data_IF_232247164196
#
_entry.id   IF_232247164196
#
_cell.length_a   1.000
_cell.length_b   1.000
_cell.length_c   1.000
_cell.angle_alpha   90.00
_cell.angle_beta   90.00
_cell.angle_gamma   90.00
#
_symmetry.space_group_name_H-M   'P 1'
#
loop_
_entity.id
_entity.type
_entity.pdbx_description
1 polymer ?
#
# COMPACT_ATOMS: atom_id res chain seq x y z
N UNK A 1 5.24 9.14 -35.29
CA UNK A 1 4.66 9.50 -34.50
C UNK A 1 5.99 8.80 -33.13
N UNK A 2 4.96 8.81 -31.65
CA UNK A 2 5.86 9.03 -31.14
C UNK A 2 4.65 7.40 -30.06
N UNK A 3 3.38 7.15 -30.46
CA UNK A 3 2.93 6.11 -30.05
C UNK A 3 2.24 5.55 -31.29
N UNK A 4 2.14 3.74 -30.91
CA UNK A 4 1.87 2.94 -31.83
C UNK A 4 0.74 2.37 -31.03
N UNK A 5 -0.72 2.70 -31.41
CA UNK A 5 -2.40 1.53 -31.04
C UNK A 5 -1.82 0.31 -31.05
N UNK A 6 -1.40 -0.43 -29.92
CA UNK A 6 -1.09 -1.53 -30.38
C UNK A 6 -2.75 -2.53 -30.15
N UNK A 7 -3.08 -2.33 -28.69
CA UNK A 7 -4.94 -3.28 -28.38
C UNK A 7 -5.46 -2.44 -27.67
N UNK A 8 -6.51 -1.93 -27.80
CA UNK A 8 -7.69 -1.58 -27.13
C UNK A 8 -7.90 -3.03 -26.16
N UNK A 9 -7.83 -1.91 -25.00
CA UNK A 9 -8.24 -2.59 -23.34
C UNK A 9 -9.48 -3.52 -22.86
N UNK A 10 -9.84 -4.05 -22.72
CA UNK A 10 -11.26 -4.40 -22.25
C UNK A 10 -11.66 -3.14 -20.81
N UNK A 11 -12.48 -2.64 -20.31
CA UNK A 11 -12.83 -1.92 -19.92
C UNK A 11 -12.95 -2.23 -18.74
N UNK A 12 -12.62 -1.74 -17.13
CA UNK A 12 -12.90 -2.36 -15.80
C UNK A 12 -14.35 -2.95 -15.56
N UNK A 13 -15.36 -2.19 -16.29
CA UNK A 13 -16.74 -3.09 -16.21
C UNK A 13 -16.84 -4.28 -16.49
N UNK A 14 -16.13 -4.42 -17.91
CA UNK A 14 -16.19 -5.90 -18.58
C UNK A 14 -15.55 -6.94 -17.84
N UNK A 15 -14.05 -6.33 -17.31
CA UNK A 15 -13.43 -7.14 -16.43
C UNK A 15 -14.15 -7.60 -15.18
N UNK A 16 -14.77 -6.68 -14.85
CA UNK A 16 -15.27 -7.25 -13.93
C UNK A 16 -16.46 -7.81 -13.15
N UNK A 17 -17.07 -7.68 -14.72
CA UNK A 17 -18.44 -8.65 -15.33
C UNK A 17 -17.81 -9.89 -15.90
N UNK A 18 -17.03 -10.14 -16.31
CA UNK A 18 -15.83 -11.29 -16.84
C UNK A 18 -15.68 -12.56 -15.21
N UNK A 19 -15.67 -11.71 -14.28
CA UNK A 19 -14.86 -12.16 -13.07
C UNK A 19 -15.41 -11.00 -11.87
N UNK A 20 -16.83 -11.51 -12.06
CA UNK A 20 -17.51 -11.06 -10.36
C UNK A 20 -17.27 -11.39 -9.19
N UNK A 21 -17.34 -10.89 -8.21
CA UNK A 21 -17.64 -10.95 -6.56
C UNK A 21 -18.38 -11.59 -6.16
N UNK A 22 -18.42 -12.49 -5.59
CA UNK A 22 -19.99 -13.04 -5.14
C UNK A 22 -19.94 -11.93 -3.64
N UNK A 23 -21.28 -12.74 -3.02
CA UNK A 23 -22.66 -12.01 -2.25
C UNK A 23 -21.20 -11.96 -0.65
N UNK A 24 -20.78 -13.05 -0.71
CA UNK A 24 -19.74 -13.60 0.48
C UNK A 24 -18.68 -12.21 0.61
N UNK A 25 -17.61 -12.36 -0.73
CA UNK A 25 -17.05 -11.29 -1.18
C UNK A 25 -17.17 -9.87 -0.57
N UNK A 26 -18.41 -9.64 -0.75
CA UNK A 26 -19.54 -8.25 -0.98
C UNK A 26 -19.18 -8.01 0.56
N UNK A 27 -19.88 -8.96 1.61
CA UNK A 27 -20.28 -8.19 2.42
C UNK A 27 -18.76 -8.20 3.39
N UNK A 28 -18.00 -9.37 2.95
CA UNK A 28 -16.79 -9.01 3.69
C UNK A 28 -16.01 -8.17 3.16
N UNK A 29 -15.71 -7.71 2.35
CA UNK A 29 -15.25 -6.10 1.51
C UNK A 29 -16.09 -5.10 2.50
N UNK A 30 -17.21 -5.09 2.87
CA UNK A 30 -17.93 -4.08 3.80
C UNK A 30 -17.83 -4.16 5.24
N UNK A 31 -17.39 -5.04 5.59
CA UNK A 31 -17.51 -5.69 6.88
C UNK A 31 -15.70 -4.69 7.29
N UNK A 32 -14.43 -5.03 6.45
CA UNK A 32 -13.47 -5.21 6.33
C UNK A 32 -13.11 -3.34 6.09
N UNK A 33 -13.93 -2.94 5.55
CA UNK A 33 -13.58 -1.63 5.59
C UNK A 33 -14.37 -0.17 6.67
N UNK A 34 -15.24 -0.83 7.17
CA UNK A 34 -15.97 -0.70 7.90
C UNK A 34 -14.83 -0.55 9.03
N UNK A 35 -14.13 -1.66 9.43
CA UNK A 35 -13.24 -1.97 10.39
C UNK A 35 -11.97 -0.92 10.32
N UNK A 36 -11.49 -0.58 9.07
CA UNK A 36 -10.45 -0.04 8.16
C UNK A 36 -10.55 1.62 8.88
N UNK A 37 -11.89 1.98 8.40
CA UNK A 37 -12.18 3.39 8.59
C UNK A 37 -12.42 3.73 10.36
N UNK A 38 -12.89 2.61 11.16
CA UNK A 38 -13.15 3.38 12.42
C UNK A 38 -11.51 3.28 12.64
N UNK A 39 -10.67 2.94 12.64
CA UNK A 39 -9.56 3.03 12.72
C UNK A 39 -8.96 4.76 12.52
N UNK A 40 -9.35 4.64 10.82
CA UNK A 40 -8.50 6.43 10.89
C UNK A 40 -9.83 7.27 11.28
N UNK A 41 -11.02 6.88 11.75
CA UNK A 41 -11.87 8.05 12.68
C UNK A 41 -11.25 8.12 13.92
N UNK A 42 -10.56 7.20 14.39
CA UNK A 42 -10.41 7.10 15.78
C UNK A 42 -11.73 6.51 16.32
N UNK A 43 -12.67 5.88 16.09
CA UNK A 43 -13.03 5.09 16.79
C UNK A 43 -13.05 4.06 17.00
N UNK A 44 -11.89 3.02 16.56
CA UNK A 44 -10.75 1.80 17.05
C UNK A 44 -9.68 2.32 17.19
N UNK A 45 -9.30 1.74 18.55
CA UNK A 45 -7.75 1.96 18.94
C UNK A 45 -6.46 1.22 18.20
N UNK A 46 -7.38 0.07 17.58
CA UNK A 46 -6.65 -1.01 16.61
C UNK A 46 -5.08 -0.16 16.05
N UNK A 47 -4.25 -1.15 15.59
CA UNK A 47 -3.11 -0.77 14.98
C UNK A 47 -2.64 -1.32 13.61
N UNK A 48 -2.67 -0.85 12.33
CA UNK A 48 -2.70 -1.31 11.38
C UNK A 48 -1.27 -1.56 10.99
N UNK A 49 -1.65 -2.98 10.60
CA UNK A 49 -0.13 -3.13 10.03
C UNK A 49 -0.31 -3.82 8.26
N UNK A 50 0.39 -3.16 7.62
CA UNK A 50 -0.16 -3.18 6.01
C UNK A 50 1.00 -4.14 5.61
N UNK A 51 1.27 -5.07 5.72
CA UNK A 51 2.23 -6.40 5.57
C UNK A 51 2.59 -7.41 4.46
N UNK A 52 3.58 -7.14 3.95
CA UNK A 52 3.52 -8.54 2.18
C UNK A 52 4.68 -8.04 1.50
N UNK A 53 4.50 -8.80 0.52
CA UNK A 53 5.66 -8.88 -0.65
C UNK A 53 5.82 -7.13 -0.89
N UNK A 54 7.33 -6.85 -1.58
CA UNK A 54 7.24 -5.97 -2.14
C UNK A 54 6.86 -5.61 -3.50
N UNK A 55 6.32 -6.82 -4.27
CA UNK A 55 5.76 -6.89 -5.76
C UNK A 55 5.17 -8.52 -5.64
N UNK A 56 3.97 -8.50 -5.95
CA UNK A 56 2.97 -9.69 -5.57
C UNK A 56 3.45 -10.63 -6.94
N UNK A 57 4.26 -11.33 -7.44
CA UNK A 57 4.71 -12.03 -8.72
C UNK A 57 4.26 -13.18 -8.97
N UNK A 58 4.12 -14.20 -7.75
CA UNK A 58 2.86 -15.03 -7.73
C UNK A 58 2.20 -15.36 -6.75
N UNK A 59 1.11 -16.25 -7.58
CA UNK A 59 -0.19 -16.07 -6.81
C UNK A 59 0.00 -16.87 -5.55
N UNK A 60 0.06 -18.22 -5.86
CA UNK A 60 0.55 -19.43 -5.13
C UNK A 60 0.74 -19.16 -3.88
N UNK A 61 2.60 -18.60 -4.04
CA UNK A 61 3.23 -17.97 -2.86
C UNK A 61 2.24 -16.60 -1.92
N UNK A 62 1.68 -16.20 -2.54
CA UNK A 62 0.92 -14.48 -2.11
C UNK A 62 -0.26 -15.52 -1.21
N UNK A 63 -0.98 -16.36 -1.83
CA UNK A 63 -2.05 -16.92 -1.08
C UNK A 63 -1.02 -17.56 0.25
N UNK A 64 -0.30 -18.65 0.29
CA UNK A 64 0.68 -19.08 0.88
C UNK A 64 0.91 -18.21 2.34
N UNK A 65 1.59 -17.55 1.78
CA UNK A 65 1.93 -15.92 3.15
C UNK A 65 0.33 -15.65 3.69
N UNK A 66 -0.61 -15.43 2.98
CA UNK A 66 -1.63 -14.64 3.44
C UNK A 66 -2.52 -15.58 4.46
N UNK A 67 -2.18 -17.03 4.29
CA UNK A 67 -3.28 -18.27 4.84
C UNK A 67 -2.10 -17.94 6.09
N UNK A 68 -1.32 -17.74 6.63
CA UNK A 68 -0.22 -17.27 7.55
C UNK A 68 -0.40 -16.44 8.20
N UNK A 69 -0.35 -15.06 7.61
CA UNK A 69 -1.17 -14.27 8.34
C UNK A 69 -2.50 -14.18 8.48
N UNK A 70 -3.36 -15.33 7.89
CA UNK A 70 -4.97 -15.37 8.71
C UNK A 70 -4.41 -15.95 10.21
N UNK A 71 -3.32 -16.89 10.22
CA UNK A 71 -3.10 -17.48 11.58
C UNK A 71 -2.76 -16.60 12.74
N UNK A 72 -1.68 -15.17 12.37
CA UNK A 72 -1.50 -14.53 13.48
C UNK A 72 -2.52 -13.18 13.44
N UNK A 73 -3.54 -13.25 12.63
CA UNK A 73 -4.62 -12.51 12.60
C UNK A 73 -5.57 -12.98 13.98
N UNK A 74 -5.85 -14.17 13.71
CA UNK A 74 -6.65 -14.64 14.49
C UNK A 74 -6.26 -14.59 16.04
N UNK A 75 -4.79 -14.42 16.17
CA UNK A 75 -4.65 -14.34 18.04
C UNK A 75 -3.84 -12.79 17.88
N UNK A 76 -4.18 -11.63 17.94
CA UNK A 76 -3.99 -10.43 17.68
C UNK A 76 -5.09 -9.07 17.20
N UNK A 77 -6.44 -10.03 17.20
CA UNK A 77 -7.32 -9.27 16.65
C UNK A 77 -8.06 -8.24 16.88
N UNK A 78 -8.03 -8.22 18.59
CA UNK A 78 -8.31 -7.17 19.44
C UNK A 78 -6.85 -6.27 19.65
N UNK A 79 -6.37 -5.99 19.16
CA UNK A 79 -4.93 -5.21 18.98
C UNK A 79 -4.87 -4.74 17.38
N UNK A 80 -4.58 -5.18 16.60
CA UNK A 80 -3.93 -5.52 15.51
C UNK A 80 -4.76 -5.49 14.31
N UNK A 81 -5.12 -4.34 13.37
CA UNK A 81 -5.74 -4.69 12.26
C UNK A 81 -4.89 -5.03 11.15
N UNK A 82 -4.58 -6.52 10.15
CA UNK A 82 -3.38 -6.80 9.38
C UNK A 82 -3.93 -6.27 8.09
N UNK A 83 -3.56 -5.13 7.42
CA UNK A 83 -3.96 -5.72 5.86
C UNK A 83 -2.98 -5.99 4.62
N UNK A 84 -3.17 -7.40 4.27
CA UNK A 84 -1.90 -7.31 3.19
C UNK A 84 -1.49 -6.80 2.09
N UNK A 85 -0.14 -6.75 2.41
CA UNK A 85 0.27 -5.64 1.09
C UNK A 85 0.54 -7.14 -0.21
N UNK A 86 -0.91 -6.69 -1.05
CA UNK A 86 -0.40 -7.41 -2.65
C UNK A 86 -0.24 -6.51 -4.02
N UNK A 87 0.83 -5.73 -3.54
CA UNK A 87 1.73 -4.91 -4.78
C UNK A 87 1.34 -5.72 -6.19
N UNK A 88 0.44 -5.15 -7.27
CA UNK A 88 0.65 -5.68 -8.21
C UNK A 88 0.88 -5.02 -9.19
N UNK A 89 1.57 -3.59 -8.93
CA UNK A 89 2.21 -2.59 -9.65
C UNK A 89 3.74 -2.42 -8.68
N UNK A 90 4.69 -2.07 -9.98
CA UNK A 90 6.51 -1.48 -9.42
C UNK A 90 6.39 -0.08 -10.38
N UNK A 91 6.70 0.78 -9.77
CA UNK A 91 7.24 1.90 -10.62
C UNK A 91 8.56 2.02 -10.75
N UNK A 92 9.12 1.65 -11.93
CA UNK A 92 10.67 2.02 -12.14
C UNK A 92 10.76 3.63 -12.48
N UNK A 93 11.71 4.36 -11.97
CA UNK A 93 12.60 4.89 -11.80
C UNK A 93 13.15 5.70 -13.37
N UNK A 94 13.75 4.47 -13.72
CA UNK A 94 14.30 4.46 -15.60
C UNK A 94 13.43 3.78 -16.30
N UNK A 95 12.20 3.68 -15.67
CA UNK A 95 12.02 2.24 -16.86
C UNK A 95 12.14 1.05 -17.11
N UNK A 96 13.23 0.23 -16.22
CA UNK A 96 13.61 -0.77 -16.60
C UNK A 96 13.56 -1.84 -15.31
N UNK A 97 13.33 -3.46 -15.77
CA UNK A 97 13.14 -3.89 -14.99
C UNK A 97 11.58 -4.34 -14.66
N UNK A 98 11.32 -5.18 -13.73
CA UNK A 98 9.94 -6.18 -13.64
C UNK A 98 9.07 -4.80 -13.18
N UNK A 99 8.14 -4.67 -13.70
CA UNK A 99 7.13 -3.50 -13.80
C UNK A 99 5.63 -3.83 -12.88
N UNK A 100 5.84 -5.18 -11.96
CA UNK A 100 4.37 -6.00 -11.69
C UNK A 100 3.81 -6.77 -12.43
N UNK A 101 2.50 -7.49 -11.80
CA UNK A 101 1.91 -8.15 -12.74
C UNK A 101 1.13 -7.43 -13.82
N UNK A 102 0.57 -6.77 -13.70
CA UNK A 102 -0.47 -5.84 -14.61
C UNK A 102 0.55 -5.63 -16.08
N UNK A 103 1.62 -5.74 -15.52
CA UNK A 103 2.51 -5.72 -17.13
C UNK A 103 3.18 -7.13 -17.50
N UNK A 104 3.47 -8.01 -16.52
CA UNK A 104 3.78 -8.99 -16.60
C UNK A 104 4.07 -9.80 -15.36
N UNK A 105 2.05 -10.36 -16.03
CA UNK A 105 1.52 -11.89 -14.77
C UNK A 105 2.87 -12.83 -14.84
N UNK A 106 3.48 -13.16 -15.80
CA UNK A 106 4.59 -13.87 -15.91
C UNK A 106 6.27 -12.77 -16.12
N UNK A 107 7.05 -12.89 -14.76
CA UNK A 107 7.84 -12.16 -15.00
C UNK A 107 9.01 -12.36 -16.11
N UNK A 108 8.93 -13.90 -16.23
CA UNK A 108 9.89 -14.29 -17.39
C UNK A 108 9.68 -14.38 -18.87
N UNK A 109 8.20 -14.00 -19.48
CA UNK A 109 7.88 -12.85 -20.43
C UNK A 109 7.58 -12.00 -20.90
N UNK A 110 7.63 -11.30 -21.85
CA UNK A 110 6.94 -10.73 -22.87
C UNK A 110 5.77 -9.98 -21.76
N UNK A 111 6.20 -8.55 -21.74
CA UNK A 111 4.61 -7.91 -21.48
C UNK A 111 3.45 -8.31 -22.05
N UNK A 112 2.46 -8.26 -21.19
CA UNK A 112 0.92 -8.73 -21.33
C UNK A 112 0.04 -8.30 -20.93
N UNK A 113 -0.63 -6.96 -20.99
CA UNK A 113 -1.08 -5.60 -20.21
C UNK A 113 -2.46 -6.54 -19.95
N UNK A 114 -3.15 -7.17 -21.37
CA UNK A 114 -4.19 -8.07 -20.98
C UNK A 114 -4.67 -8.76 -19.83
N UNK A 115 -3.25 -9.86 -20.63
CA UNK A 115 -3.40 -10.61 -19.40
C UNK A 115 -2.68 -10.47 -18.33
N UNK A 116 -2.39 -9.21 -17.80
CA UNK A 116 -2.56 -8.33 -16.37
C UNK A 116 -3.14 -7.96 -15.80
N UNK A 117 -4.18 -7.11 -16.51
CA UNK A 117 -5.27 -7.19 -15.35
C UNK A 117 -6.32 -8.02 -15.35
N UNK A 118 -6.44 -9.15 -16.20
CA UNK A 118 -7.21 -10.46 -15.99
C UNK A 118 -6.38 -11.07 -14.45
N UNK A 119 -5.05 -11.27 -14.56
CA UNK A 119 -4.22 -11.96 -13.36
C UNK A 119 -4.60 -11.27 -12.09
N UNK A 120 -4.37 -9.96 -11.69
CA UNK A 120 -4.56 -8.94 -10.84
C UNK A 120 -6.00 -9.25 -10.07
N UNK A 121 -6.68 -9.24 -11.19
CA UNK A 121 -8.14 -9.48 -10.30
C UNK A 121 -8.59 -10.94 -10.03
N UNK A 122 -7.85 -11.82 -10.60
CA UNK A 122 -8.20 -13.54 -10.39
C UNK A 122 -7.17 -13.24 -8.90
N UNK A 123 -6.11 -13.09 -9.10
CA UNK A 123 -5.38 -12.67 -7.37
C UNK A 123 -5.71 -12.33 -6.37
N UNK A 124 -6.50 -10.90 -6.57
CA UNK A 124 -7.24 -10.22 -5.42
C UNK A 124 -8.26 -11.06 -5.13
N UNK A 125 -9.16 -11.97 -6.07
CA UNK A 125 -10.38 -12.65 -5.43
C UNK A 125 -10.08 -14.03 -4.60
N UNK A 126 -9.00 -14.29 -5.66
CA UNK A 126 -8.69 -15.52 -4.45
C UNK A 126 -7.72 -15.53 -3.65
N UNK A 127 -7.16 -14.08 -3.49
CA UNK A 127 -6.71 -13.76 -2.12
C UNK A 127 -7.51 -13.82 -0.81
N UNK A 128 -8.77 -13.29 -0.99
CA UNK A 128 -9.93 -12.90 -0.48
C UNK A 128 -10.85 -14.44 0.28
N UNK A 129 -10.76 -15.49 -1.23
CA UNK A 129 -11.63 -16.49 -0.91
C UNK A 129 -10.73 -17.32 0.13
N UNK A 130 -9.54 -17.41 -0.01
CA UNK A 130 -8.07 -18.06 0.77
C UNK A 130 -8.54 -17.92 2.14
N UNK A 131 -7.98 -16.52 2.33
CA UNK A 131 -7.45 -16.05 3.70
C UNK A 131 -8.86 -14.99 4.37
N UNK A 132 -9.57 -14.69 3.67
CA UNK A 132 -10.74 -13.92 4.32
C UNK A 132 -10.01 -12.23 4.45
N UNK A 133 -8.66 -11.99 3.89
CA UNK A 133 -8.17 -10.77 3.55
C UNK A 133 -8.56 -9.78 2.49
N UNK A 134 -9.14 -8.39 2.55
CA UNK A 134 -9.07 -7.51 1.61
C UNK A 134 -7.82 -6.85 1.88
N UNK A 135 -7.18 -6.43 0.68
CA UNK A 135 -5.74 -6.45 0.34
C UNK A 135 -5.56 -4.88 0.11
N UNK A 136 -4.44 -4.19 -0.05
CA UNK A 136 -3.34 -3.29 -0.05
C UNK A 136 -2.80 -3.01 -1.96
N UNK A 137 -3.15 -2.03 -2.46
CA UNK A 137 -2.66 -2.43 -3.94
C UNK A 137 -1.94 -0.80 -4.26
N UNK A 138 -0.99 -0.83 -4.85
CA UNK A 138 -0.62 0.62 -5.22
C UNK A 138 -0.79 1.58 -6.41
N UNK A 139 -1.05 2.22 -6.56
CA UNK A 139 -1.91 2.63 -7.47
C UNK A 139 -0.78 3.54 -8.51
N UNK A 140 -0.22 2.60 -9.34
CA UNK A 140 0.89 3.03 -10.17
C UNK A 140 0.15 4.19 -11.21
N UNK A 141 -1.07 3.68 -11.78
CA UNK A 141 -1.95 4.04 -12.31
C UNK A 141 -3.33 4.63 -12.30
N UNK A 142 -3.79 5.85 -12.58
CA UNK A 142 -5.49 6.19 -11.88
C UNK A 142 -6.13 5.14 -12.51
N UNK A 143 -6.16 4.58 -13.85
CA UNK A 143 -7.05 3.76 -14.97
C UNK A 143 -7.01 2.39 -14.02
N UNK A 144 -5.78 1.56 -13.24
CA UNK A 144 -5.88 0.56 -12.74
C UNK A 144 -6.81 0.31 -11.49
N UNK A 145 -6.59 1.48 -10.66
CA UNK A 145 -7.66 1.17 -9.25
C UNK A 145 -8.83 0.80 -10.12
N UNK A 146 -9.75 1.36 -11.01
CA UNK A 146 -11.00 0.49 -10.83
C UNK A 146 -11.02 -1.06 -11.65
N UNK A 147 -9.92 -1.53 -11.82
CA UNK A 147 -10.33 -3.07 -12.74
C UNK A 147 -10.08 -3.64 -10.85
N UNK A 148 -10.20 -3.32 -9.84
CA UNK A 148 -9.82 -3.62 -8.09
C UNK A 148 -10.70 -2.58 -7.29
N UNK A 149 -11.60 -1.76 -7.90
CA UNK A 149 -12.14 -0.62 -7.16
C UNK A 149 -13.20 -1.42 -5.78
N UNK A 150 -13.60 -3.04 -6.29
CA UNK A 150 -14.92 -3.32 -5.47
C UNK A 150 -14.03 -4.57 -4.87
N UNK A 151 -12.84 -4.69 -4.76
CA UNK A 151 -12.19 -5.62 -3.98
C UNK A 151 -11.41 -5.38 -2.63
N UNK A 152 -10.02 -3.96 -3.40
CA UNK A 152 -9.31 -2.81 -2.37
C UNK A 152 -9.89 -2.71 -0.95
N UNK A 153 -9.32 -2.84 -0.37
CA UNK A 153 -9.47 -1.86 0.96
C UNK A 153 -8.64 -0.70 1.62
N UNK A 154 -7.82 -0.60 0.49
CA UNK A 154 -6.36 0.51 0.88
C UNK A 154 -5.88 0.22 0.05
N UNK A 155 -5.23 2.21 -0.95
CA UNK A 155 -4.45 1.87 -1.60
C UNK A 155 -3.57 3.11 -1.28
N UNK A 156 -2.44 2.26 -1.52
CA UNK A 156 -1.02 3.58 -2.44
C UNK A 156 -0.80 4.41 -3.71
N UNK A 157 -0.37 5.60 -3.15
CA UNK A 157 0.24 6.76 -3.55
C UNK A 157 1.34 6.61 -3.66
N UNK A 158 2.67 6.09 -4.41
CA UNK A 158 4.20 6.32 -4.82
C UNK A 158 4.75 7.60 -4.37
N UNK A 159 5.71 7.53 -3.65
CA UNK A 159 6.54 9.16 -4.01
C UNK A 159 6.38 9.53 -5.06
N UNK A 160 6.57 8.54 -6.21
CA UNK A 160 7.07 9.30 -7.47
C UNK A 160 5.57 9.62 -8.20
N UNK A 161 4.60 9.43 -7.94
CA UNK A 161 3.31 10.28 -8.16
C UNK A 161 2.40 10.93 -7.67
N UNK A 162 2.60 11.28 -6.30
CA UNK A 162 2.22 11.93 -5.30
C UNK A 162 2.36 13.66 -6.22
N UNK A 163 3.06 14.18 -6.56
CA UNK A 163 2.76 15.27 -7.10
C UNK A 163 2.09 15.09 -8.82
N UNK A 164 1.46 13.91 -8.80
CA UNK A 164 0.70 13.72 -10.27
C UNK A 164 -0.83 14.55 -9.51
N UNK A 165 -1.32 15.50 -10.45
CA UNK A 165 -2.43 15.72 -10.19
C UNK A 165 -3.74 14.52 -10.75
N UNK A 166 -3.50 14.03 -11.57
CA UNK A 166 -4.30 12.65 -11.32
C UNK A 166 -4.84 11.96 -10.39
N UNK A 167 -3.32 11.57 -10.21
CA UNK A 167 -3.59 10.64 -9.08
C UNK A 167 -4.26 11.30 -8.16
N UNK A 168 -3.79 12.58 -7.32
CA UNK A 168 -4.64 13.57 -6.26
C UNK A 168 -5.81 13.53 -6.66
N UNK A 169 -6.26 13.91 -7.65
CA UNK A 169 -7.82 14.18 -7.89
C UNK A 169 -8.84 12.68 -8.35
N UNK A 170 -7.60 11.31 -8.76
CA UNK A 170 -8.32 10.32 -8.66
C UNK A 170 -8.76 9.41 -6.70
N UNK A 171 -7.94 10.17 -6.13
CA UNK A 171 -7.85 9.73 -4.37
C UNK A 171 -8.96 10.49 -4.36
N UNK A 172 -9.55 11.78 -4.28
CA UNK A 172 -10.92 12.39 -4.31
C UNK A 172 -12.10 12.14 -4.28
N UNK A 173 -11.85 11.08 -5.56
CA UNK A 173 -13.54 10.30 -5.58
C UNK A 173 -13.36 8.87 -4.92
N UNK A 174 -12.18 8.24 -4.42
CA UNK A 174 -12.09 6.75 -3.83
C UNK A 174 -13.34 6.88 -2.21
N UNK A 175 -13.43 6.00 -1.92
CA UNK A 175 -14.30 5.88 -0.57
C UNK A 175 -13.46 4.70 0.49
N UNK A 176 -12.11 4.22 0.02
CA UNK A 176 -11.43 3.73 1.16
C UNK A 176 -10.50 4.67 1.53
N UNK A 177 -9.68 4.40 2.40
CA UNK A 177 -8.18 4.72 2.67
C UNK A 177 -7.36 4.65 1.58
N UNK A 178 -6.52 5.73 1.48
CA UNK A 178 -5.69 5.99 0.80
C UNK A 178 -4.33 7.36 0.78
N UNK A 179 -2.83 6.50 1.51
CA UNK A 179 -2.15 6.58 1.54
C UNK A 179 -0.89 7.34 0.82
N UNK A 180 -0.73 8.66 0.86
CA UNK A 180 -0.08 9.47 0.15
C UNK A 180 1.28 9.56 0.47
N UNK A 181 2.76 8.84 -0.05
CA UNK A 181 3.79 8.68 0.32
C UNK A 181 4.37 10.37 -0.30
N UNK A 182 5.09 10.51 0.92
CA UNK A 182 6.05 11.39 0.75
C UNK A 182 7.20 11.56 -0.30
N UNK A 183 7.49 12.53 -1.15
CA UNK A 183 8.34 12.64 -2.11
C UNK A 183 9.32 12.06 -2.09
N UNK A 184 10.31 11.50 -3.25
CA UNK A 184 11.59 11.01 -2.72
C UNK A 184 12.70 12.32 -2.28
N UNK A 185 12.22 13.44 -2.08
CA UNK A 185 12.66 14.33 -1.65
C UNK A 185 12.51 14.55 -0.19
N UNK A 186 11.68 13.78 0.69
CA UNK A 186 11.47 14.08 1.93
C UNK A 186 10.19 14.91 2.41
N UNK A 187 9.73 16.10 1.32
CA UNK A 187 9.16 17.42 1.51
C UNK A 187 7.93 16.73 2.02
N UNK A 188 7.62 17.03 3.16
CA UNK A 188 6.28 17.37 3.97
C UNK A 188 5.41 18.16 3.54
N UNK A 189 5.49 19.56 3.18
CA UNK A 189 4.76 20.53 2.71
C UNK A 189 4.01 19.62 1.02
N UNK A 190 4.72 19.27 0.56
CA UNK A 190 4.36 18.54 -0.78
C UNK A 190 3.56 17.08 -0.16
N UNK A 191 3.60 16.54 0.34
CA UNK A 191 3.52 15.97 0.87
C UNK A 191 1.58 15.70 1.63
N UNK A 192 1.70 16.84 2.50
CA UNK A 192 0.43 17.40 2.94
C UNK A 192 -0.44 17.96 1.76
N UNK A 193 0.11 18.62 1.32
CA UNK A 193 -0.74 19.50 0.09
C UNK A 193 -1.28 18.07 -0.89
N UNK A 194 -0.43 17.18 -1.02
CA UNK A 194 -1.63 15.79 -1.56
C UNK A 194 -2.65 15.29 -1.15
N UNK A 195 -2.70 15.54 -0.09
CA UNK A 195 -3.55 15.02 1.08
C UNK A 195 -5.08 16.04 1.18
N UNK A 196 -4.35 17.59 1.33
CA UNK A 196 -5.46 18.61 1.31
C UNK A 196 -6.00 18.62 -0.13
N UNK A 197 -5.43 17.91 -1.47
CA UNK A 197 -5.94 18.15 -2.62
C UNK A 197 -7.05 16.93 -2.49
N UNK A 198 -6.60 15.40 -2.41
CA UNK A 198 -7.50 14.09 -2.13
C UNK A 198 -8.45 14.13 -1.22
N UNK A 199 -8.53 14.87 0.32
CA UNK A 199 -9.57 15.19 0.63
C UNK A 199 -10.65 16.57 -0.20
N UNK A 200 -10.01 17.33 -0.84
CA UNK A 200 -10.87 18.30 -1.44
C UNK A 200 -11.82 17.95 -2.32
N UNK A 201 -13.17 18.72 -2.46
CA UNK A 201 -14.24 18.55 -3.67
C UNK A 201 -13.19 18.99 -5.31
N UNK A 202 -13.63 18.14 -5.96
CA UNK A 202 -12.88 18.24 -7.23
C UNK A 202 -13.55 18.31 -8.59
N UNK A 203 -13.60 19.09 -9.85
CA UNK A 203 -14.55 18.94 -10.55
C UNK A 203 -13.22 18.90 -11.74
N UNK A 204 -13.50 17.73 -12.59
CA UNK A 204 -12.21 17.06 -13.57
C UNK A 204 -12.72 16.25 -14.64
N UNK A 205 -11.43 16.16 -15.42
CA UNK A 205 -12.17 14.94 -16.81
C UNK A 205 -11.30 13.71 -16.05
N UNK A 206 -12.44 12.73 -16.21
CA UNK A 206 -12.08 11.44 -15.78
C UNK A 206 -12.81 10.69 -17.14
N UNK A 207 -12.15 9.55 -17.77
CA UNK A 207 -12.03 8.82 -18.73
C UNK A 207 -13.25 9.14 -19.50
N UNK A 208 -13.05 10.39 -20.12
CA UNK A 208 -14.19 11.08 -21.32
C UNK A 208 -15.30 11.83 -20.80
N UNK A 209 -15.22 11.63 -19.32
CA UNK A 209 -16.98 12.04 -18.46
C UNK A 209 -16.25 13.72 -17.52
N UNK A 210 -16.74 14.87 -17.71
CA UNK A 210 -16.91 15.20 -16.50
C UNK A 210 -17.62 14.86 -15.30
N UNK A 211 -16.47 14.74 -14.30
CA UNK A 211 -17.00 14.60 -12.67
C UNK A 211 -16.84 15.21 -12.13
N UNK A 212 -17.81 14.79 -10.90
CA UNK A 212 -17.41 15.67 -9.32
C UNK A 212 -17.07 14.65 -8.75
N UNK A 213 -15.97 15.18 -7.36
CA UNK A 213 -15.63 14.25 -6.49
C UNK A 213 -15.71 14.82 -5.14
N UNK A 214 -16.15 14.38 -4.32
CA UNK A 214 -16.76 14.63 -3.03
C UNK A 214 -15.20 14.79 -2.14
N UNK A 215 -14.59 14.59 -2.32
CA UNK A 215 -13.35 14.23 -1.45
C UNK A 215 -12.89 13.19 -0.21
N UNK A 216 -12.19 12.61 -0.22
CA UNK A 216 -11.83 11.15 0.49
C UNK A 216 -11.24 11.63 1.56
N UNK A 217 -12.34 11.51 2.79
CA UNK A 217 -11.34 12.36 4.40
C UNK A 217 -10.58 10.94 4.67
N UNK A 218 -10.52 9.86 4.37
CA UNK A 218 -9.70 8.63 4.43
C UNK A 218 -8.00 8.65 3.71
N UNK A 219 -8.03 9.98 2.90
CA UNK A 219 -6.74 10.11 2.47
C UNK A 219 -5.82 10.63 3.51
N UNK A 220 -4.86 9.98 3.73
CA UNK A 220 -3.57 10.89 4.95
C UNK A 220 -2.41 10.27 4.39
N UNK A 221 -0.97 10.38 5.05
CA UNK A 221 0.61 10.52 4.93
C UNK A 221 0.83 8.92 5.11
N UNK A 222 1.88 8.97 4.10
CA UNK A 222 2.58 7.46 4.47
C UNK A 222 4.37 8.56 4.24
N UNK A 223 4.81 8.17 5.56
CA UNK A 223 6.19 8.24 5.85
C UNK A 223 7.00 6.89 5.22
N UNK A 224 8.00 7.11 3.98
CA UNK A 224 8.90 6.19 3.54
C UNK A 224 10.24 6.73 3.41
N UNK A 225 10.97 8.07 4.33
CA UNK A 225 12.22 8.71 4.36
C UNK A 225 12.58 9.24 2.95
N UNK A 226 13.57 9.71 2.70
CA UNK A 226 13.99 10.49 1.52
C UNK A 226 15.08 10.14 1.13
N UNK A 227 15.74 10.92 -0.21
CA UNK A 227 16.95 10.80 -0.90
C UNK A 227 17.61 12.15 -0.87
N UNK A 228 18.51 12.88 -0.36
CA UNK A 228 19.06 14.16 -0.50
C UNK A 228 20.02 14.39 -1.49
N UNK A 229 20.14 15.43 -2.01
CA UNK A 229 21.01 15.35 -2.82
C UNK A 229 22.10 14.69 -3.53
N UNK A 230 22.94 14.38 -2.63
CA UNK A 230 24.18 13.57 -2.76
C UNK A 230 23.75 11.93 -2.84
N UNK A 231 22.61 11.67 -2.89
CA UNK A 231 22.39 10.32 -3.06
C UNK A 231 21.76 9.30 -1.85
N UNK A 232 22.10 9.93 -0.60
CA UNK A 232 21.85 9.65 0.61
C UNK A 232 20.42 9.36 1.28
N UNK A 233 20.12 7.93 2.00
CA UNK A 233 18.69 7.78 1.96
C UNK A 233 18.75 8.72 4.02
N UNK A 234 17.53 9.21 4.12
CA UNK A 234 17.53 10.19 4.79
C UNK A 234 15.98 9.44 5.44
N UNK A 235 16.19 8.57 6.88
CA UNK A 235 14.90 8.17 7.85
C UNK A 235 13.78 9.60 8.13
N UNK A 236 12.52 9.26 8.04
CA UNK A 236 12.15 10.36 8.72
C UNK A 236 11.19 9.76 9.60
N UNK A 237 10.92 9.08 10.77
CA UNK A 237 10.28 8.17 11.36
C UNK A 237 10.77 8.20 13.09
N UNK A 238 11.95 9.26 13.16
CA UNK A 238 12.41 9.33 14.09
C UNK A 238 11.30 9.99 15.34
N UNK A 239 10.90 10.19 16.57
CA UNK A 239 10.14 11.01 17.17
C UNK A 239 10.21 12.59 17.26
N UNK A 240 11.05 13.34 16.39
CA UNK A 240 11.03 14.97 16.36
C UNK A 240 10.62 14.98 14.73
N UNK A 241 11.13 13.59 14.14
CA UNK A 241 10.29 13.98 12.49
C UNK A 241 8.56 13.62 12.43
N UNK A 242 7.98 12.61 13.23
CA UNK A 242 6.40 12.35 14.15
C UNK A 242 6.12 13.39 14.32
N UNK A 243 7.01 14.47 15.08
CA UNK A 243 6.41 15.65 15.92
C UNK A 243 6.09 16.63 15.16
N UNK A 244 7.19 16.96 14.36
CA UNK A 244 7.30 17.85 13.21
C UNK A 244 5.78 17.71 12.11
N UNK A 245 5.95 16.27 12.09
CA UNK A 245 4.67 15.99 11.03
C UNK A 245 3.35 16.34 11.59
N UNK A 246 3.21 15.91 13.27
CA UNK A 246 1.78 16.35 13.80
C UNK A 246 1.54 17.45 14.18
N UNK A 247 2.60 18.79 14.07
CA UNK A 247 2.31 20.15 14.19
C UNK A 247 1.91 20.55 12.51
N UNK A 248 2.83 19.89 11.28
CA UNK A 248 2.15 20.58 10.03
C UNK A 248 1.25 19.90 10.00
N UNK A 249 0.77 18.55 10.70
CA UNK A 249 -0.74 18.31 10.13
C UNK A 249 -1.79 18.83 10.46
N UNK A 250 -1.57 19.46 11.94
CA UNK A 250 -2.60 19.87 12.94
C UNK A 250 -3.01 21.43 12.22
N UNK A 251 -1.90 22.07 11.70
CA UNK A 251 -2.26 23.30 11.53
C UNK A 251 -3.16 23.72 10.07
N UNK A 252 -3.07 22.28 8.83
CA UNK A 252 -3.92 22.55 8.28
C UNK A 252 -5.83 22.00 8.79
N UNK A 253 -6.67 22.42 8.02
CA UNK A 253 -8.21 21.74 7.98
C UNK A 253 -8.25 20.39 7.30
N UNK A 254 -7.83 19.72 7.88
CA UNK A 254 -7.97 18.24 7.60
C UNK A 254 -8.63 17.43 8.18
N UNK A 255 -9.26 16.56 7.73
CA UNK A 255 -10.23 15.27 8.44
C UNK A 255 -9.09 14.17 8.68
N UNK A 256 -9.34 13.54 10.18
CA UNK A 256 -9.05 12.13 9.69
C UNK A 256 -7.27 12.16 10.22
N UNK A 257 -6.82 12.67 10.76
CA UNK A 257 -5.45 13.28 11.01
C UNK A 257 -4.67 11.54 11.13
N UNK A 258 -4.10 11.37 10.36
CA UNK A 258 -3.38 9.91 10.56
C UNK A 258 -1.87 9.73 9.18
N UNK A 259 -0.98 9.17 10.14
CA UNK A 259 0.07 8.26 9.08
C UNK A 259 0.29 7.12 9.49
N UNK A 260 0.63 6.22 8.40
CA UNK A 260 1.68 5.27 8.32
C UNK A 260 2.89 5.19 8.14
N UNK A 261 3.64 4.97 8.99
CA UNK A 261 5.56 5.15 8.95
C UNK A 261 5.71 3.39 7.82
N UNK A 262 6.11 3.70 6.46
CA UNK A 262 7.25 2.72 5.70
C UNK A 262 8.26 2.45 6.74
N UNK A 263 7.93 0.80 6.97
CA UNK A 263 9.55 1.14 7.61
C UNK A 263 10.59 0.25 6.70
N UNK A 264 10.51 0.17 5.71
CA UNK A 264 11.45 0.05 4.56
C UNK A 264 12.40 1.03 3.61
N UNK A 265 11.95 1.19 2.19
CA UNK A 265 13.06 2.20 1.35
C UNK A 265 13.84 3.24 2.10
N UNK A 266 13.55 4.20 1.62
CA UNK A 266 14.79 5.08 2.80
C UNK A 266 15.06 5.27 3.92
N UNK A 267 13.95 4.99 5.13
CA UNK A 267 13.66 4.46 6.30
C UNK A 267 15.08 3.62 6.81
N UNK A 268 14.89 2.72 6.08
CA UNK A 268 15.51 1.19 6.38
C UNK A 268 16.74 1.63 5.33
N UNK A 269 17.37 2.65 4.73
CA UNK A 269 18.41 2.47 3.46
C UNK A 269 18.30 0.97 2.70
N UNK A 270 16.91 1.06 2.57
CA UNK A 270 17.16 -0.46 2.18
C UNK A 270 17.72 -2.01 2.47
N UNK A 271 17.55 -1.90 3.89
CA UNK A 271 18.39 -2.83 4.94
C UNK A 271 17.11 -3.58 5.38
N UNK A 272 16.76 -4.21 4.76
CA UNK A 272 15.22 -4.72 5.19
C UNK A 272 14.79 -5.92 6.54
N UNK A 273 16.30 -5.61 7.46
CA UNK A 273 16.63 -6.25 8.40
C UNK A 273 15.85 -5.08 9.49
N UNK A 274 16.41 -4.05 9.31
CA UNK A 274 16.40 -2.77 10.37
C UNK A 274 14.75 -2.36 10.30
N UNK A 275 13.88 -3.13 9.53
CA UNK A 275 12.41 -3.28 9.91
C UNK A 275 11.88 -3.17 11.02
N UNK A 276 12.57 -4.19 11.83
CA UNK A 276 11.93 -4.92 12.76
C UNK A 276 12.55 -3.61 13.96
N UNK A 277 13.77 -3.07 13.89
CA UNK A 277 13.86 -2.09 14.45
C UNK A 277 13.09 -0.38 14.86
N UNK A 278 13.21 -0.50 13.29
CA UNK A 278 12.54 1.18 12.92
C UNK A 278 11.19 0.62 13.92
N UNK A 279 10.20 -0.69 13.29
CA UNK A 279 8.85 -0.53 14.21
C UNK A 279 8.81 -0.21 15.79
N UNK A 280 9.99 -1.23 16.46
CA UNK A 280 10.08 -0.75 17.73
C UNK A 280 10.12 0.54 18.25
N UNK A 281 10.98 0.93 17.15
CA UNK A 281 11.30 2.69 17.32
C UNK A 281 9.71 3.79 17.59
N UNK A 282 9.42 3.07 16.19
CA UNK A 282 8.15 4.18 15.81
C UNK A 282 6.80 3.70 17.04
N UNK A 283 6.97 2.57 17.32
CA UNK A 283 6.08 2.16 18.82
C UNK A 283 5.74 2.21 20.14
N UNK A 284 7.45 2.51 20.53
CA UNK A 284 7.72 3.62 21.53
C UNK A 284 7.78 4.74 21.42
N UNK A 285 7.75 5.65 20.48
CA UNK A 285 7.33 7.37 20.47
C UNK A 285 5.78 7.26 20.10
N UNK A 286 4.89 6.20 20.25
CA UNK A 286 3.97 6.18 20.17
C UNK A 286 2.86 6.17 21.67
N UNK A 287 3.78 5.23 22.22
CA UNK A 287 3.57 4.96 23.45
C UNK A 287 3.87 6.61 24.42
N UNK A 288 5.01 6.81 24.45
CA UNK A 288 5.15 8.24 25.36
C UNK A 288 4.41 9.25 25.45
N UNK A 289 4.01 9.65 24.18
CA UNK A 289 3.62 10.94 23.50
C UNK A 289 1.88 10.42 22.60
N UNK A 290 1.09 11.24 23.16
CA UNK A 290 -0.63 11.33 22.88
C UNK A 290 -0.60 11.70 21.69
N UNK A 291 0.08 12.69 20.98
CA UNK A 291 0.02 13.00 19.78
C UNK A 291 0.32 12.31 18.63
N UNK A 292 1.73 12.08 18.84
CA UNK A 292 2.13 10.89 17.94
C UNK A 292 1.13 9.39 18.28
N UNK A 293 0.56 9.38 19.21
CA UNK A 293 -0.31 8.15 19.52
C UNK A 293 -1.44 8.30 18.50
N UNK A 294 -2.39 9.51 18.60
CA UNK A 294 -2.90 9.81 17.48
C UNK A 294 -2.90 10.11 15.89
N UNK A 295 -1.95 10.30 15.91
CA UNK A 295 -1.24 10.64 14.56
C UNK A 295 -0.90 9.30 14.07
N UNK A 296 -0.19 8.67 14.50
CA UNK A 296 0.50 7.21 14.00
C UNK A 296 -0.25 6.58 13.92
N UNK A 297 -0.94 6.02 13.07
CA UNK A 297 -2.49 4.86 13.20
C UNK A 297 -1.84 3.01 12.37
N UNK A 298 -0.06 3.02 12.10
CA UNK A 298 0.15 1.58 11.49
C UNK A 298 1.08 1.96 11.16
N UNK A 299 1.72 0.64 10.28
CA UNK A 299 3.17 0.50 10.04
C UNK A 299 2.91 -0.41 8.29
N UNK A 300 3.66 0.02 7.88
CA UNK A 300 3.90 -0.58 6.46
C UNK A 300 5.16 -1.40 6.54
N UNK A 301 5.09 -2.52 5.86
CA UNK A 301 5.87 -3.85 6.12
C UNK A 301 6.14 -4.44 5.19
N UNK A 302 7.42 -4.52 4.41
CA UNK A 302 7.79 -5.81 3.27
C UNK A 302 8.36 -6.61 3.90
N UNK A 303 7.66 -7.81 3.66
CA UNK A 303 7.87 -9.22 4.15
C UNK A 303 7.03 -10.11 3.18
N UNK A 304 7.95 -11.31 3.17
CA UNK A 304 7.99 -12.52 1.88
C UNK A 304 7.37 -13.82 2.59
N UNK A 305 7.65 -14.81 2.06
CA UNK A 305 8.17 -16.09 3.18
C UNK A 305 9.56 -16.30 3.25
N UNK A 306 10.21 -16.41 1.93
CA UNK A 306 11.55 -16.29 2.25
C UNK A 306 12.73 -14.59 2.39
N UNK A 307 13.31 -14.51 3.27
CA UNK A 307 13.81 -13.30 3.14
C UNK A 307 14.99 -12.54 2.52
N UNK A 308 14.91 -11.24 2.17
CA UNK A 308 15.85 -10.96 0.67
C UNK A 308 15.14 -10.75 -0.38
N UNK A 309 16.10 -10.83 -1.48
CA UNK A 309 15.27 -10.96 -2.79
C UNK A 309 16.59 -11.97 -3.57
N UNK A 310 15.76 -12.28 -4.65
CA UNK A 310 16.32 -13.04 -6.04
C UNK A 310 16.22 -12.41 -7.31
N UNK A 311 17.11 -12.49 -8.30
CA UNK A 311 16.73 -11.97 -9.47
C UNK A 311 16.21 -13.10 -10.56
N UNK A 312 14.78 -12.36 -11.01
CA UNK A 312 14.56 -12.83 -12.32
C UNK A 312 15.51 -13.67 -13.10
N UNK A 313 14.76 -15.05 -13.56
CA UNK A 313 15.54 -16.26 -14.20
C UNK A 313 16.79 -16.65 -13.44
N UNK A 314 16.89 -16.21 -11.98
CA UNK A 314 17.96 -17.28 -11.49
C UNK A 314 17.62 -18.82 -11.05
N UNK A 315 18.82 -19.47 -11.29
CA UNK A 315 18.31 -21.22 -10.93
C UNK A 315 19.47 -21.31 -9.89
N UNK A 316 18.48 -22.17 -8.64
CA UNK A 316 17.18 -22.29 -8.63
C UNK A 316 16.34 -21.05 -8.07
N UNK A 317 15.05 -21.40 -8.46
CA UNK A 317 13.91 -20.00 -7.95
C UNK A 317 13.99 -20.56 -6.81
N UNK A 318 13.66 -19.28 -5.84
CA UNK A 318 13.65 -19.77 -4.55
C UNK A 318 11.63 -19.35 -4.58
N UNK A 319 10.81 -19.98 -4.00
CA UNK A 319 9.72 -20.03 -3.79
C UNK A 319 9.40 -18.90 -2.74
N UNK A 320 8.75 -17.99 -2.84
CA UNK A 320 8.10 -17.06 -2.06
C UNK A 320 9.21 -16.00 -1.58
N UNK A 321 10.43 -16.05 -2.31
CA UNK A 321 11.39 -14.92 -2.26
C UNK A 321 10.97 -13.50 -3.06
N UNK A 322 11.32 -12.94 -2.48
CA UNK A 322 11.08 -11.61 -3.05
C UNK A 322 11.82 -11.32 -4.93
N UNK A 323 11.37 -10.65 -5.95
CA UNK A 323 11.53 -10.66 -7.10
C UNK A 323 12.54 -8.88 -6.99
N UNK A 324 11.96 -8.12 -6.23
CA UNK A 324 12.22 -6.65 -6.68
C UNK A 324 13.18 -6.58 -5.22
N UNK A 325 12.61 -5.09 -4.51
CA UNK A 325 13.45 -5.33 -3.19
C UNK A 325 12.82 -6.38 -2.19
N UNK A 326 13.88 -6.35 -1.41
CA UNK A 326 14.48 -7.50 -0.36
C UNK A 326 13.25 -7.15 1.09
N UNK A 327 12.96 -8.53 1.32
CA UNK A 327 12.15 -8.31 2.27
C UNK A 327 11.95 -8.92 3.49
N UNK A 328 11.50 -8.98 4.86
CA UNK A 328 11.72 -9.87 5.86
C UNK A 328 10.85 -11.62 5.73
N UNK A 329 12.03 -12.89 6.00
CA UNK A 329 11.39 -13.83 6.01
C UNK A 329 9.78 -14.02 6.86
N UNK A 330 9.33 -14.86 7.31
CA UNK A 330 8.20 -15.07 7.66
C UNK A 330 8.47 -15.54 9.18
N UNK A 331 9.38 -15.99 9.74
CA UNK A 331 9.67 -16.19 11.06
C UNK A 331 9.54 -14.41 11.39
N UNK A 332 10.54 -14.19 11.09
CA UNK A 332 11.09 -12.41 11.72
C UNK A 332 9.51 -11.81 11.41
N UNK A 333 8.90 -11.69 10.57
CA UNK A 333 7.72 -11.36 10.36
C UNK A 333 6.34 -11.41 11.04
N UNK A 334 6.45 -12.98 11.43
CA UNK A 334 5.42 -13.42 12.94
C UNK A 334 5.90 -12.70 13.95
N UNK A 335 6.99 -12.51 14.50
CA UNK A 335 7.38 -11.99 15.45
C UNK A 335 7.21 -10.74 15.78
N UNK A 336 7.56 -10.21 14.63
CA UNK A 336 7.23 -8.94 14.61
C UNK A 336 5.89 -8.12 14.97
N UNK A 337 4.63 -9.43 14.08
CA UNK A 337 3.57 -8.99 14.36
C UNK A 337 3.10 -8.96 15.87
N UNK A 338 3.65 -10.00 16.48
CA UNK A 338 3.09 -10.34 17.87
C UNK A 338 4.01 -9.08 18.69
N UNK A 339 5.33 -9.04 18.17
CA UNK A 339 5.95 -7.60 18.98
C UNK A 339 4.42 -6.25 18.63
N UNK A 340 4.36 -6.17 17.52
CA UNK A 340 3.54 -4.98 17.70
C UNK A 340 2.07 -5.11 18.46
N UNK A 341 1.86 -6.46 18.56
CA UNK A 341 0.08 -6.94 19.21
C UNK A 341 0.93 -6.04 20.79
N UNK A 342 1.95 -6.63 21.26
CA UNK A 342 2.61 -6.50 22.83
C UNK A 342 2.94 -4.98 23.20
N UNK A 343 3.11 -4.29 22.17
CA UNK A 343 3.26 -2.52 22.06
C UNK A 343 2.39 -1.55 21.94
N UNK A 344 1.10 -2.02 21.46
CA UNK A 344 0.05 -0.93 21.05
C UNK A 344 -0.79 -0.74 22.05
#
# INVERSE_FOLDING_TARGET
MGFEFIKKLPTPDEIRNQYPIDAKIKALKEKRDSEIRDIFTGKSDKFLAIIGPCSADNEDAVCDYLLRLRKVQEKIEDKVLIIPRVYTNKPRTTGEGYKGMVHQPDPEKKPNMLAGLIAIRKMHIHAIQESGFTCADEMLYPENWRYLSDILSYVAVGARSVEDQQHRLTVSGMDIPAGMKNPTSGDFSVMLNSVVAAQGSHRFIYRGWEVEASGNEYAHTILRGAVNKHGEAIPNYHYEDLRLLYEKYSAKDLKNMATIVDTNHSNSNKQYEQQVRIAREVLHSRAVDSDIHKLVKGLMIESYIEPGNQKIGCAPHIYGKSITDACLGWEESEKLLYTIAELC
#
